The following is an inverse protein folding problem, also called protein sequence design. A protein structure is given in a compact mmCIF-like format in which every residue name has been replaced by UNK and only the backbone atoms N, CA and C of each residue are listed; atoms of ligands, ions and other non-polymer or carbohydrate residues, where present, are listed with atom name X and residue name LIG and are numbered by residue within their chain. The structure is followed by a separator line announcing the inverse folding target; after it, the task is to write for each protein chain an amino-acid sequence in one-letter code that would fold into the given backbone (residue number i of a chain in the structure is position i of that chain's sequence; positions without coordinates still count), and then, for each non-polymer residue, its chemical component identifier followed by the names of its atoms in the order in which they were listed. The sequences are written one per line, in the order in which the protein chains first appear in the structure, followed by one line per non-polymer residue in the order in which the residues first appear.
data_IF_746346796121
#
_entry.id   IF_746346796121
#
_cell.length_a   1.000
_cell.length_b   1.000
_cell.length_c   1.000
_cell.angle_alpha   90.00
_cell.angle_beta   90.00
_cell.angle_gamma   90.00
#
_symmetry.space_group_name_H-M   'P 1'
#
loop_
_entity.id
_entity.type
_entity.pdbx_description
1 polymer ?
#
# COMPACT_ATOMS: atom_id res chain seq x y z
N UNK A 1 -7.14 -4.93 6.20
CA UNK A 1 -6.59 -3.69 5.43
C UNK A 1 -5.86 -4.11 4.45
N UNK A 2 -5.04 -4.95 5.12
CA UNK A 2 -3.28 -5.43 4.62
C UNK A 2 -3.74 -6.21 3.41
N UNK A 3 -4.82 -7.22 3.65
CA UNK A 3 -5.00 -8.25 2.48
C UNK A 3 -5.59 -7.36 1.48
N UNK A 4 -6.44 -6.50 1.43
CA UNK A 4 -6.96 -5.45 0.28
C UNK A 4 -5.45 -5.03 -0.20
N UNK A 5 -4.72 -4.37 0.50
CA UNK A 5 -3.03 -3.96 -0.18
C UNK A 5 -2.55 -4.45 -1.34
N UNK A 6 -2.39 -6.11 -0.14
CA UNK A 6 -1.34 -6.77 -1.20
C UNK A 6 -2.30 -7.05 -2.10
N UNK A 7 -3.51 -7.27 -2.74
CA UNK A 7 -4.22 -7.90 -3.17
C UNK A 7 -4.18 -6.81 -4.49
N UNK A 8 -4.23 -5.55 -4.41
CA UNK A 8 -4.22 -4.40 -5.11
C UNK A 8 -3.03 -4.73 -6.26
N UNK A 9 -1.63 -4.26 -5.09
CA UNK A 9 -0.17 -4.28 -5.12
C UNK A 9 0.08 -5.37 -6.47
N UNK A 10 -0.64 -7.02 -6.12
CA UNK A 10 0.10 -7.79 -6.54
C UNK A 10 -0.58 -8.41 -8.37
N UNK A 11 -1.88 -7.34 -7.90
CA UNK A 11 -2.33 -7.80 -9.55
C UNK A 11 -1.53 -6.21 -10.27
N UNK A 12 -0.39 -5.54 -9.94
CA UNK A 12 -0.10 -4.28 -10.80
C UNK A 12 1.20 -4.85 -11.07
N UNK A 13 2.31 -5.15 -10.21
CA UNK A 13 3.38 -5.36 -10.06
C UNK A 13 3.81 -6.74 -11.40
N UNK A 14 5.20 -7.23 -11.45
CA UNK A 14 5.41 -8.39 -12.32
C UNK A 14 6.08 -9.13 -11.37
N UNK A 15 6.49 -8.82 -10.31
CA UNK A 15 6.91 -9.80 -9.12
C UNK A 15 6.10 -9.59 -8.04
N UNK A 16 4.72 -10.52 -8.19
CA UNK A 16 4.05 -10.52 -7.39
C UNK A 16 4.15 -11.66 -5.97
N UNK A 17 5.24 -12.51 -6.01
CA UNK A 17 5.96 -12.85 -5.15
C UNK A 17 6.30 -12.17 -3.63
N UNK A 18 7.23 -10.85 -4.72
CA UNK A 18 7.75 -10.65 -3.67
C UNK A 18 7.27 -9.68 -2.84
N UNK A 19 5.93 -9.16 -3.10
CA UNK A 19 4.95 -8.31 -2.78
C UNK A 19 4.94 -8.71 -1.07
N UNK A 20 4.90 -7.82 -0.19
CA UNK A 20 4.90 -8.23 1.22
C UNK A 20 4.42 -6.71 1.93
N UNK A 21 3.50 -6.88 2.70
CA UNK A 21 2.99 -6.10 3.34
C UNK A 21 2.19 -5.96 4.63
N UNK A 22 2.92 -4.80 5.69
CA UNK A 22 2.92 -5.34 7.11
C UNK A 22 2.23 -4.11 8.14
N UNK A 23 1.23 -4.55 8.94
CA UNK A 23 0.33 -3.31 9.55
C UNK A 23 0.73 -3.27 11.05
N UNK A 24 0.95 -2.24 10.85
CA UNK A 24 1.06 -1.69 12.52
C UNK A 24 -0.24 -0.97 13.09
N UNK A 25 -0.70 -1.60 13.83
CA UNK A 25 -1.64 -0.80 14.70
C UNK A 25 -1.74 0.02 16.08
N UNK A 26 -2.15 1.22 15.67
CA UNK A 26 -2.00 2.40 17.02
C UNK A 26 -3.68 2.66 17.44
N UNK A 27 -3.85 3.25 18.45
CA UNK A 27 -5.02 3.25 18.95
C UNK A 27 -6.29 3.60 18.15
N UNK A 28 -5.53 4.80 17.20
CA UNK A 28 -6.43 5.60 15.75
C UNK A 28 -5.73 5.89 14.48
N UNK A 29 -4.73 5.36 14.72
CA UNK A 29 -3.64 5.30 13.66
C UNK A 29 -3.28 3.68 12.95
N UNK A 30 -3.41 3.40 12.01
CA UNK A 30 -2.61 2.25 11.09
C UNK A 30 -1.77 2.61 10.23
N UNK A 31 -0.53 1.97 10.73
CA UNK A 31 0.52 2.10 9.17
C UNK A 31 0.44 0.66 8.85
N UNK A 32 0.07 0.94 7.47
CA UNK A 32 0.30 -0.11 5.92
C UNK A 32 1.80 0.13 5.36
N UNK A 33 2.94 -0.72 5.79
CA UNK A 33 4.36 -1.02 5.12
C UNK A 33 4.31 -1.92 4.09
N UNK A 34 4.44 -1.27 2.44
CA UNK A 34 4.62 -1.91 1.64
C UNK A 34 5.86 -2.41 1.40
N UNK A 35 6.37 -3.56 0.76
CA UNK A 35 7.76 -3.92 -0.24
C UNK A 35 7.13 -4.41 -1.36
N UNK A 36 8.18 -4.31 -2.40
CA UNK A 36 7.99 -4.90 -2.97
C UNK A 36 9.38 -5.55 -4.15
N UNK A 37 9.05 -5.83 -5.17
CA UNK A 37 10.92 -6.01 -5.94
C UNK A 37 10.95 -4.54 -5.92
N UNK A 38 12.60 -4.53 -6.21
CA UNK A 38 13.38 -2.96 -6.46
C UNK A 38 12.80 -2.51 -8.10
N UNK A 39 12.03 -3.80 -8.73
CA UNK A 39 12.12 -3.17 -10.51
C UNK A 39 10.66 -2.66 -10.59
N UNK A 40 9.99 -3.10 -9.31
CA UNK A 40 8.48 -2.96 -9.56
C UNK A 40 7.93 -1.19 -8.84
N UNK A 41 9.20 -0.89 -8.13
CA UNK A 41 8.46 -0.29 -7.19
C UNK A 41 8.13 1.50 -7.94
N UNK A 42 8.26 1.26 -9.47
CA UNK A 42 8.17 2.34 -9.88
C UNK A 42 6.79 2.04 -10.73
N UNK A 43 6.69 1.14 -10.47
CA UNK A 43 5.05 0.50 -11.06
C UNK A 43 3.81 1.29 -10.04
N UNK A 44 4.85 1.01 -8.78
CA UNK A 44 3.45 1.22 -8.22
C UNK A 44 3.63 2.76 -7.50
N UNK A 45 4.42 3.69 -7.90
CA UNK A 45 5.06 4.84 -7.51
C UNK A 45 4.55 5.98 -8.49
N UNK A 46 3.78 5.41 -9.66
CA UNK A 46 3.59 5.79 -10.91
C UNK A 46 3.55 7.39 -11.28
N UNK A 47 4.27 8.04 -11.78
CA UNK A 47 4.59 9.23 -11.77
C UNK A 47 3.36 10.02 -11.94
N UNK A 48 2.45 9.61 -12.37
CA UNK A 48 1.70 10.89 -13.50
C UNK A 48 0.03 10.09 -12.02
N UNK A 49 0.55 10.22 -10.53
CA UNK A 49 -0.56 9.98 -9.64
C UNK A 49 -0.82 8.41 -9.50
N UNK A 50 -0.27 7.97 -10.16
CA UNK A 50 -0.40 7.03 -10.86
C UNK A 50 -1.21 5.66 -9.05
N UNK A 51 -1.02 4.16 -9.19
CA UNK A 51 -1.34 3.24 -8.57
C UNK A 51 -1.42 3.34 -6.87
N UNK A 52 -0.27 4.43 -6.50
CA UNK A 52 -0.32 4.85 -5.10
C UNK A 52 -1.13 5.57 -4.06
N UNK A 53 -1.48 6.64 -5.47
CA UNK A 53 -2.33 7.72 -4.93
C UNK A 53 -3.66 6.81 -4.87
N UNK A 54 -3.65 6.41 -5.57
CA UNK A 54 -5.41 5.37 -6.15
C UNK A 54 -5.67 4.35 -4.33
N UNK A 55 -4.47 3.93 -4.38
CA UNK A 55 -4.58 3.15 -2.94
C UNK A 55 -4.62 4.08 -1.75
N UNK A 56 -3.97 5.25 -1.37
CA UNK A 56 -4.18 6.01 -0.47
C UNK A 56 -5.87 6.46 -0.55
N UNK A 57 -6.28 6.43 -1.42
CA UNK A 57 -7.72 7.50 -1.72
C UNK A 57 -8.63 6.02 -1.13
N UNK A 58 -8.72 4.83 -1.47
CA UNK A 58 -9.18 3.95 -0.82
C UNK A 58 -8.65 3.49 0.14
N UNK A 59 -7.87 3.53 1.04
CA UNK A 59 -7.45 3.73 2.01
C UNK A 59 -8.04 4.80 3.17
N UNK A 60 -8.40 5.76 2.39
CA UNK A 60 -9.17 6.61 3.45
C UNK A 60 -10.75 6.65 3.57
N UNK A 61 -10.89 6.25 2.34
CA UNK A 61 -12.47 5.91 2.32
C UNK A 61 -12.96 4.87 3.18
N UNK A 62 -11.85 3.82 3.11
CA UNK A 62 -12.30 2.91 4.64
C UNK A 62 -11.55 3.42 6.15
N UNK A 63 -10.96 4.12 6.46
CA UNK A 63 -10.77 5.02 7.41
C UNK A 63 -12.44 5.49 8.01
N UNK A 64 -12.31 6.50 7.10
CA UNK A 64 -13.79 7.40 7.17
C UNK A 64 -14.49 6.00 7.79
N UNK A 65 -15.46 5.36 7.43
CA UNK A 65 -16.12 4.34 7.66
C UNK A 65 -15.62 2.99 9.06
N UNK A 66 -14.25 3.23 9.11
CA UNK A 66 -14.29 2.52 10.23
C UNK A 66 -13.63 3.14 11.56
N UNK A 67 -13.76 5.02 11.07
CA UNK A 67 -13.06 5.87 11.86
C UNK A 67 -11.84 5.34 12.53
N UNK A 68 -10.80 4.94 11.50
CA UNK A 68 -9.74 5.31 11.88
C UNK A 68 -8.90 5.56 10.62
N UNK A 69 -7.48 5.98 11.13
CA UNK A 69 -6.39 6.88 9.93
C UNK A 69 -5.75 4.85 9.52
N UNK A 70 -5.56 5.36 8.15
CA UNK A 70 -4.84 4.52 7.81
C UNK A 70 -4.08 5.01 6.91
N UNK A 71 -2.37 4.70 6.92
CA UNK A 71 -1.76 5.93 6.04
C UNK A 71 -0.31 4.48 5.42
N UNK A 72 0.03 4.59 4.03
CA UNK A 72 0.63 3.57 3.52
C UNK A 72 1.96 4.25 3.47
N UNK A 73 3.18 3.39 3.98
CA UNK A 73 4.79 3.95 3.46
C UNK A 73 5.15 2.62 2.39
N UNK A 74 5.82 2.98 1.67
CA UNK A 74 6.35 2.51 0.60
C UNK A 74 7.99 2.12 1.56
N UNK A 75 8.37 1.05 1.52
CA UNK A 75 9.63 0.81 1.84
C UNK A 75 10.91 0.23 0.65
N UNK A 76 11.71 1.06 -0.03
CA UNK A 76 12.48 0.50 -0.72
C UNK A 76 13.81 0.47 0.20
N UNK A 77 14.51 -0.97 -0.68
CA UNK A 77 15.46 -1.34 0.11
C UNK A 77 16.96 -0.49 -1.12
N UNK A 78 16.44 0.19 -2.20
CA UNK A 78 17.40 0.62 -2.41
C UNK A 78 18.47 0.12 -2.75
#
# INVERSE_FOLDING_TARGET
MKELVELIVKALVDNPDEVQVSQIDGEQTSILELKVAPDDIGKVIEKQGGNVQAIRVILGAAGMKLKKRFTLEIIDKG
#
